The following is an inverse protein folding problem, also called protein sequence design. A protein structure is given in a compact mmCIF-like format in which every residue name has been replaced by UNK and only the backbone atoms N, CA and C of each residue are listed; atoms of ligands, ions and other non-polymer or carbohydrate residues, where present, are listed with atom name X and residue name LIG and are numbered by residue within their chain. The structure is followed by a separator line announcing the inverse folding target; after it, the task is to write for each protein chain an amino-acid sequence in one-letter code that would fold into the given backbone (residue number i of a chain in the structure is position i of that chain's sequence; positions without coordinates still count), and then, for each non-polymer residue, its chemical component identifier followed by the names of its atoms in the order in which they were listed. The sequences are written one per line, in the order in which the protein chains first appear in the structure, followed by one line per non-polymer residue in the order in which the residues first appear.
data_IF_599859166824
#
_entry.id   IF_599859166824
#
_cell.length_a   1.000
_cell.length_b   1.000
_cell.length_c   1.000
_cell.angle_alpha   90.00
_cell.angle_beta   90.00
_cell.angle_gamma   90.00
#
_symmetry.space_group_name_H-M   'P 1'
#
loop_
_entity.id
_entity.type
_entity.pdbx_description
1 polymer ?
#
# COMPACT_ATOMS: atom_id res chain seq x y z
N UNK A 1 92.08 23.92 54.85
CA UNK A 1 91.00 23.63 55.06
C UNK A 1 89.85 23.85 54.84
N UNK A 2 89.37 22.57 53.87
CA UNK A 2 88.30 22.92 52.24
C UNK A 2 87.21 22.77 53.58
N UNK A 3 86.15 23.40 53.81
CA UNK A 3 84.48 23.19 54.00
C UNK A 3 84.17 23.10 52.59
N UNK A 4 83.98 22.20 52.10
CA UNK A 4 82.61 21.51 51.11
C UNK A 4 81.42 22.04 51.77
N UNK A 5 80.50 22.71 50.69
CA UNK A 5 79.17 22.78 50.99
C UNK A 5 78.39 22.05 50.33
N UNK A 6 77.56 20.73 51.38
CA UNK A 6 76.84 19.97 50.56
C UNK A 6 75.20 20.23 50.94
N UNK A 7 74.86 21.16 50.94
CA UNK A 7 73.48 21.05 51.55
C UNK A 7 72.21 22.13 50.45
N UNK A 8 72.21 21.98 49.28
CA UNK A 8 71.44 22.45 48.03
C UNK A 8 70.28 21.93 47.12
N UNK A 9 71.08 20.01 47.29
CA UNK A 9 70.44 19.39 46.70
C UNK A 9 68.92 18.91 47.08
N UNK A 10 69.01 18.76 48.55
CA UNK A 10 68.06 18.39 49.44
C UNK A 10 66.88 19.16 49.80
N UNK A 11 67.09 20.65 49.67
CA UNK A 11 66.50 21.54 49.63
C UNK A 11 65.21 21.72 48.58
N UNK A 12 66.14 21.35 47.35
CA UNK A 12 65.68 21.70 45.99
C UNK A 12 64.08 20.99 45.58
N UNK A 13 64.66 19.22 45.99
CA UNK A 13 64.16 18.11 46.25
C UNK A 13 62.61 18.56 46.45
N UNK A 14 62.94 18.99 47.76
CA UNK A 14 61.19 19.40 48.75
C UNK A 14 60.84 20.43 48.49
N UNK A 15 61.21 21.41 47.52
CA UNK A 15 60.72 22.46 47.30
C UNK A 15 59.65 21.75 45.92
N UNK A 16 60.07 20.99 45.08
CA UNK A 16 59.54 20.21 43.60
C UNK A 16 58.40 19.56 44.32
N UNK A 17 58.10 18.91 45.63
CA UNK A 17 57.13 18.27 46.63
C UNK A 17 56.09 19.30 46.97
N UNK A 18 56.61 20.44 47.27
CA UNK A 18 55.50 21.79 47.41
C UNK A 18 54.76 22.59 45.83
N UNK A 19 55.10 22.18 44.91
CA UNK A 19 54.27 22.54 43.80
C UNK A 19 53.66 21.48 43.24
N UNK A 20 53.01 20.69 43.88
CA UNK A 20 52.60 19.58 43.02
C UNK A 20 50.95 20.50 43.18
N UNK A 21 50.49 21.05 43.84
CA UNK A 21 49.41 22.11 43.77
C UNK A 21 48.77 22.92 42.35
N UNK A 22 49.81 22.75 41.56
CA UNK A 22 49.66 23.75 40.31
C UNK A 22 49.73 22.62 38.98
N UNK A 23 50.22 21.04 39.28
CA UNK A 23 50.40 20.54 38.58
C UNK A 23 48.74 19.72 38.65
N UNK A 24 48.24 19.39 39.53
CA UNK A 24 46.69 18.78 39.76
C UNK A 24 45.92 20.31 39.21
N UNK A 25 46.01 21.22 39.28
CA UNK A 25 45.44 22.21 38.85
C UNK A 25 45.18 22.41 36.97
N UNK A 26 46.39 22.22 36.73
CA UNK A 26 46.10 22.18 34.98
C UNK A 26 46.11 20.51 34.72
N UNK A 27 45.61 19.38 35.82
CA UNK A 27 45.37 18.40 35.18
C UNK A 27 43.73 18.97 35.51
N UNK A 28 43.18 19.29 36.61
CA UNK A 28 41.93 19.97 36.27
C UNK A 28 41.24 20.65 35.24
N UNK A 29 42.07 21.45 34.65
CA UNK A 29 41.87 22.53 33.58
C UNK A 29 41.90 21.22 32.25
N UNK A 30 42.70 20.65 31.72
CA UNK A 30 42.70 19.58 31.14
C UNK A 30 41.63 18.67 30.88
N UNK A 31 41.22 18.37 32.48
CA UNK A 31 40.22 17.52 32.55
C UNK A 31 38.80 18.43 32.00
N UNK A 32 38.85 18.72 32.65
CA UNK A 32 37.10 20.48 31.98
C UNK A 32 37.54 20.46 30.52
N UNK A 33 38.60 20.50 29.58
CA UNK A 33 38.79 20.52 28.59
C UNK A 33 38.43 19.76 27.55
N UNK A 34 38.83 18.33 28.04
CA UNK A 34 38.83 16.68 27.65
C UNK A 34 37.40 16.72 27.99
N UNK A 35 36.44 16.97 28.90
CA UNK A 35 34.87 16.97 28.83
C UNK A 35 34.22 17.86 28.22
N UNK A 36 34.40 19.19 27.97
CA UNK A 36 34.04 19.83 27.29
C UNK A 36 34.03 19.66 25.60
N UNK A 37 35.10 19.04 24.92
CA UNK A 37 35.38 18.49 23.74
C UNK A 37 34.65 17.39 23.49
N UNK A 38 34.44 16.55 24.28
CA UNK A 38 33.55 15.41 24.09
C UNK A 38 31.87 15.68 24.41
N UNK A 39 31.92 16.69 25.21
CA UNK A 39 30.14 17.20 25.07
C UNK A 39 29.65 17.93 24.03
N UNK A 40 30.71 18.63 23.32
CA UNK A 40 31.16 18.90 21.45
C UNK A 40 30.38 18.00 20.89
N UNK A 41 31.87 16.82 20.72
CA UNK A 41 31.48 15.91 19.48
C UNK A 41 29.87 14.91 19.91
N UNK A 42 29.58 14.82 21.12
CA UNK A 42 28.30 14.31 20.90
C UNK A 42 27.11 15.03 20.36
N UNK A 43 27.21 16.38 20.79
CA UNK A 43 26.37 17.30 20.13
C UNK A 43 26.15 17.47 18.81
N UNK A 44 27.30 17.19 18.17
CA UNK A 44 27.63 17.46 16.89
C UNK A 44 27.14 15.72 16.12
N UNK A 45 27.42 14.88 16.96
CA UNK A 45 27.30 13.49 16.60
C UNK A 45 25.27 13.22 16.34
N UNK A 46 24.97 13.60 17.77
CA UNK A 46 23.11 14.07 17.75
C UNK A 46 22.53 14.57 16.82
N UNK A 47 23.10 15.71 16.23
CA UNK A 47 22.57 16.70 15.47
C UNK A 47 22.34 15.52 14.07
N UNK A 48 23.62 15.26 13.30
CA UNK A 48 23.49 14.76 12.61
C UNK A 48 22.75 13.02 12.46
N UNK A 49 23.10 12.58 13.75
CA UNK A 49 21.74 10.92 14.09
C UNK A 49 20.68 11.63 14.25
N UNK A 50 20.12 12.68 14.69
CA UNK A 50 18.70 13.63 14.35
C UNK A 50 18.54 13.50 13.07
N UNK A 51 19.06 14.33 12.07
CA UNK A 51 18.57 14.97 10.40
C UNK A 51 18.44 13.74 10.08
N UNK A 52 19.68 12.25 10.24
CA UNK A 52 19.82 11.03 9.60
C UNK A 52 18.07 10.43 10.03
N UNK A 53 17.46 10.36 11.28
CA UNK A 53 16.34 9.85 11.62
C UNK A 53 15.58 10.32 10.76
N UNK A 54 15.37 12.14 11.25
CA UNK A 54 14.36 12.81 10.52
C UNK A 54 14.19 12.21 8.75
N UNK A 55 14.89 11.95 7.90
CA UNK A 55 14.81 11.65 6.75
C UNK A 55 14.52 10.17 6.31
N UNK A 56 14.60 9.10 7.35
CA UNK A 56 14.36 7.50 7.25
C UNK A 56 13.05 7.64 7.61
N UNK A 57 12.91 8.79 9.01
CA UNK A 57 10.89 8.61 9.32
C UNK A 57 10.42 9.19 8.50
N UNK A 58 10.66 9.95 7.79
CA UNK A 58 9.88 10.53 6.19
C UNK A 58 9.57 10.05 5.31
N UNK A 59 10.85 9.13 5.21
CA UNK A 59 10.51 7.42 4.01
C UNK A 59 9.17 6.64 4.50
N UNK A 60 9.52 6.32 6.22
CA UNK A 60 8.79 5.32 6.68
C UNK A 60 7.61 6.22 6.52
N UNK A 61 7.20 7.14 6.92
CA UNK A 61 5.76 7.90 7.32
C UNK A 61 5.33 7.93 5.90
N UNK A 62 5.59 7.93 4.82
CA UNK A 62 5.53 8.01 3.05
C UNK A 62 5.02 6.95 2.50
N UNK A 63 6.50 5.68 2.76
CA UNK A 63 5.67 4.36 2.34
C UNK A 63 4.53 3.76 2.87
N UNK A 64 4.65 3.52 3.97
CA UNK A 64 3.15 3.43 4.82
C UNK A 64 2.04 3.88 4.45
N UNK A 65 2.15 4.99 4.30
CA UNK A 65 0.75 5.63 3.77
C UNK A 65 -0.03 5.70 2.54
N UNK A 66 1.18 5.64 1.16
CA UNK A 66 0.77 5.17 0.07
C UNK A 66 0.22 3.66 0.22
N UNK A 67 0.63 3.01 1.15
CA UNK A 67 0.22 1.69 1.21
C UNK A 67 -1.25 1.67 1.84
N UNK A 68 -1.28 2.75 2.93
CA UNK A 68 -2.60 2.54 3.45
C UNK A 68 -4.00 3.20 3.17
N UNK A 69 -3.28 3.88 1.79
CA UNK A 69 -4.92 4.74 0.86
C UNK A 69 -5.02 3.53 0.02
N UNK A 70 -3.72 2.72 -0.97
CA UNK A 70 -3.83 1.76 -1.62
C UNK A 70 -4.82 0.50 -0.92
N UNK A 71 -4.58 0.10 0.16
CA UNK A 71 -5.80 -0.54 1.38
C UNK A 71 -6.65 -0.35 1.45
N UNK A 72 -7.08 1.47 1.62
CA UNK A 72 -8.25 1.50 2.25
C UNK A 72 -9.18 1.11 0.82
N UNK A 73 -8.72 1.43 -0.35
CA UNK A 73 -9.33 1.46 -1.86
C UNK A 73 -9.47 -0.37 -2.37
N UNK A 74 -8.81 -1.10 -2.18
CA UNK A 74 -8.73 -2.32 -2.08
C UNK A 74 -10.30 -2.73 -0.98
N UNK A 75 -9.85 -2.35 0.45
CA UNK A 75 -11.36 -2.72 1.05
C UNK A 75 -12.37 -1.89 0.48
N UNK A 76 -12.86 -0.93 0.26
CA UNK A 76 -13.68 0.11 -0.94
C UNK A 76 -14.25 -1.21 -2.23
N UNK A 77 -13.21 -1.53 -2.89
CA UNK A 77 -13.68 -2.44 -3.89
C UNK A 77 -14.32 -3.64 -3.28
N UNK A 78 -13.75 -3.95 -2.69
CA UNK A 78 -13.97 -5.40 -1.61
C UNK A 78 -15.50 -5.31 -1.41
N UNK A 79 -15.68 -3.99 -0.60
CA UNK A 79 -17.30 -3.78 -0.09
C UNK A 79 -18.30 -3.62 -1.10
N UNK A 80 -17.92 -3.00 -2.34
CA UNK A 80 -18.38 -2.95 -3.36
C UNK A 80 -19.11 -3.70 -4.22
N UNK A 81 -17.94 -5.04 -4.31
CA UNK A 81 -18.20 -6.77 -4.49
C UNK A 81 -19.21 -7.27 -4.01
N UNK A 82 -19.37 -6.76 -2.27
CA UNK A 82 -20.22 -7.49 -1.70
C UNK A 82 -21.85 -7.31 -1.45
N UNK A 83 -21.39 -5.39 -2.16
CA UNK A 83 -22.91 -5.24 -2.41
C UNK A 83 -23.81 -5.32 -3.56
N UNK A 84 -23.20 -5.23 -4.64
CA UNK A 84 -23.55 -5.52 -6.02
C UNK A 84 -23.90 -7.30 -5.65
N UNK A 85 -23.21 -8.19 -5.17
CA UNK A 85 -23.66 -9.60 -4.77
C UNK A 85 -25.21 -9.86 -4.22
N UNK A 86 -25.09 -8.34 -2.92
CA UNK A 86 -25.75 -8.59 -2.55
C UNK A 86 -27.07 -7.98 -2.70
N UNK A 87 -27.05 -6.93 -3.62
CA UNK A 87 -28.66 -6.81 -4.55
C UNK A 87 -28.88 -8.04 -5.70
N UNK A 88 -28.11 -8.70 -6.46
CA UNK A 88 -28.30 -9.26 -7.37
C UNK A 88 -28.81 -10.26 -6.66
N UNK A 89 -28.50 -10.81 -5.70
CA UNK A 89 -28.73 -11.71 -4.71
C UNK A 89 -30.17 -12.16 -4.43
N UNK A 90 -30.42 -11.01 -3.48
CA UNK A 90 -31.87 -10.70 -3.12
C UNK A 90 -33.10 -10.70 -4.60
N UNK A 91 -32.72 -9.91 -5.52
CA UNK A 91 -33.77 -10.48 -6.47
C UNK A 91 -33.50 -11.67 -7.26
N UNK A 92 -32.24 -12.23 -7.32
CA UNK A 92 -32.75 -13.59 -7.47
C UNK A 92 -33.27 -14.88 -6.65
N UNK A 93 -33.24 -14.22 -5.66
CA UNK A 93 -33.59 -15.09 -4.15
C UNK A 93 -35.06 -15.23 -4.66
N UNK A 94 -35.30 -13.95 -4.60
CA UNK A 94 -36.78 -13.08 -4.71
C UNK A 94 -37.94 -14.34 -5.99
N UNK A 95 -36.94 -13.79 -7.37
CA UNK A 95 -37.63 -14.22 -8.72
C UNK A 95 -37.59 -16.30 -8.24
N UNK A 96 -36.73 -16.89 -7.12
CA UNK A 96 -36.68 -18.42 -7.49
C UNK A 96 -38.03 -18.21 -6.20
N UNK A 97 -37.68 -17.67 -4.97
CA UNK A 97 -38.58 -18.24 -4.57
C UNK A 97 -40.40 -18.45 -4.88
N UNK A 98 -40.38 -16.88 -5.87
CA UNK A 98 -41.99 -17.03 -5.92
C UNK A 98 -42.18 -17.95 -7.57
N UNK A 99 -40.74 -18.38 -8.07
CA UNK A 99 -41.55 -19.23 -9.09
C UNK A 99 -41.40 -21.06 -8.79
N UNK A 100 -40.91 -21.04 -7.47
CA UNK A 100 -41.18 -22.26 -6.39
C UNK A 100 -42.01 -22.47 -6.01
N UNK A 101 -42.81 -21.27 -5.16
CA UNK A 101 -43.93 -20.80 -4.87
C UNK A 101 -45.42 -21.43 -5.66
N UNK A 102 -45.27 -20.93 -6.86
CA UNK A 102 -46.40 -21.05 -8.48
C UNK A 102 -45.72 -22.64 -8.32
N UNK A 103 -44.68 -23.21 -8.79
CA UNK A 103 -45.12 -24.57 -8.66
C UNK A 103 -45.24 -25.24 -7.67
N UNK A 104 -45.50 -25.05 -6.32
CA UNK A 104 -46.44 -25.76 -5.30
C UNK A 104 -47.53 -25.44 -5.73
N UNK A 105 -48.08 -24.02 -5.72
CA UNK A 105 -49.42 -24.35 -5.71
C UNK A 105 -49.99 -25.01 -6.90
N UNK A 106 -49.63 -25.06 -8.27
CA UNK A 106 -49.74 -26.08 -9.28
C UNK A 106 -49.63 -27.53 -8.39
N UNK A 107 -48.65 -27.69 -8.22
CA UNK A 107 -48.61 -29.59 -7.66
C UNK A 107 -50.04 -29.64 -7.03
N UNK A 108 -50.37 -28.66 -5.90
CA UNK A 108 -51.58 -28.81 -4.96
C UNK A 108 -53.09 -28.74 -5.70
N UNK A 109 -52.77 -27.53 -7.00
CA UNK A 109 -53.87 -27.97 -7.58
C UNK A 109 -54.40 -29.24 -8.45
N UNK A 110 -53.09 -29.38 -9.06
CA UNK A 110 -53.61 -30.77 -9.34
C UNK A 110 -53.32 -32.23 -8.50
N UNK A 111 -52.76 -32.26 -7.41
CA UNK A 111 -53.34 -33.08 -6.43
C UNK A 111 -54.86 -33.01 -6.07
N UNK A 112 -55.64 -31.46 -6.16
CA UNK A 112 -56.70 -31.64 -5.94
C UNK A 112 -58.01 -31.83 -6.96
N UNK A 113 -57.06 -31.92 -7.93
CA UNK A 113 -57.92 -32.05 -9.87
C UNK A 113 -57.88 -33.42 -9.60
N UNK A 114 -57.07 -34.65 -8.86
CA UNK A 114 -57.30 -35.96 -9.16
C UNK A 114 -57.39 -36.49 -8.11
N UNK A 115 -58.63 -35.63 -7.18
CA UNK A 115 -59.39 -36.01 -5.72
C UNK A 115 -58.31 -36.47 -4.96
N UNK A 116 -56.56 -36.27 -4.24
CA UNK A 116 -56.21 -37.01 -3.70
C UNK A 116 -56.92 -36.82 -2.60
N UNK A 117 -56.59 -37.96 -1.24
CA UNK A 117 -56.86 -37.89 -0.26
C UNK A 117 -56.50 -36.29 0.72
N UNK A 118 -55.42 -35.91 -0.09
CA UNK A 118 -54.21 -34.69 0.45
C UNK A 118 -54.89 -33.43 0.30
N UNK A 119 -55.63 -33.78 -0.77
CA UNK A 119 -56.26 -31.86 -0.93
C UNK A 119 -57.49 -31.31 -0.04
N UNK A 120 -56.04 -29.99 0.47
CA UNK A 120 -57.58 -29.57 1.02
C UNK A 120 -57.44 -28.08 0.15
N UNK A 121 -58.69 -27.91 -0.24
CA UNK A 121 -59.79 -27.23 -1.15
C UNK A 121 -59.42 -25.63 -0.63
N UNK A 122 -59.62 -25.35 0.79
CA UNK A 122 -59.73 -24.31 1.56
C UNK A 122 -58.24 -23.86 1.45
N UNK A 123 -57.46 -24.31 1.85
CA UNK A 123 -56.10 -23.83 1.36
C UNK A 123 -55.39 -23.98 0.11
N UNK A 124 -55.79 -24.02 -0.54
CA UNK A 124 -55.38 -24.10 -2.35
C UNK A 124 -55.82 -23.04 -2.74
N UNK A 125 -57.33 -22.58 -2.13
CA UNK A 125 -57.83 -21.16 -2.43
C UNK A 125 -57.30 -19.92 -1.63
N UNK A 126 -57.25 -19.83 -0.49
CA UNK A 126 -56.26 -18.89 -0.47
C UNK A 126 -55.15 -18.95 -0.70
N UNK A 127 -54.03 -19.98 -0.71
CA UNK A 127 -52.97 -19.92 -1.70
C UNK A 127 -52.67 -19.46 -3.11
N UNK A 128 -53.80 -19.75 -3.90
CA UNK A 128 -54.04 -19.39 -5.02
C UNK A 128 -54.54 -17.48 -5.21
N UNK A 129 -55.22 -17.16 -4.06
CA UNK A 129 -55.33 -16.00 -4.06
C UNK A 129 -54.55 -15.00 -3.38
N UNK A 130 -53.13 -15.40 -2.71
CA UNK A 130 -51.95 -15.14 -2.50
C UNK A 130 -51.14 -14.99 -3.57
N UNK A 131 -51.53 -16.17 -4.66
CA UNK A 131 -50.10 -16.17 -5.45
C UNK A 131 -50.13 -14.77 -6.57
N UNK A 132 -51.89 -14.59 -7.08
CA UNK A 132 -52.15 -13.87 -7.57
C UNK A 132 -51.94 -12.53 -7.17
N UNK A 133 -52.30 -12.11 -6.18
CA UNK A 133 -51.85 -10.83 -5.56
C UNK A 133 -50.50 -10.74 -5.14
N UNK A 134 -49.48 -11.36 -4.95
CA UNK A 134 -48.44 -11.31 -5.24
C UNK A 134 -47.47 -11.22 -6.85
N UNK A 135 -48.21 -11.62 -7.56
CA UNK A 135 -47.82 -11.22 -9.29
C UNK A 135 -48.66 -10.07 -9.41
N UNK A 136 -49.64 -9.77 -8.98
CA UNK A 136 -50.04 -8.62 -9.01
C UNK A 136 -49.78 -7.36 -8.98
N UNK A 137 -49.43 -7.21 -7.89
CA UNK A 137 -48.97 -6.32 -6.84
C UNK A 137 -47.17 -5.52 -6.63
N UNK A 138 -46.94 -7.19 -6.10
CA UNK A 138 -45.31 -7.14 -6.05
C UNK A 138 -43.98 -7.38 -7.17
N UNK A 139 -44.38 -8.07 -8.15
CA UNK A 139 -43.81 -7.85 -9.44
C UNK A 139 -43.98 -7.21 -10.02
N UNK A 140 -44.68 -6.08 -10.32
CA UNK A 140 -45.13 -4.95 -11.04
C UNK A 140 -44.28 -3.80 -10.36
N UNK A 141 -44.30 -3.60 -9.28
CA UNK A 141 -43.57 -3.03 -8.33
C UNK A 141 -41.82 -3.31 -8.56
N UNK A 142 -41.66 -4.17 -8.65
CA UNK A 142 -39.96 -4.58 -9.07
C UNK A 142 -39.91 -4.34 -10.56
N UNK A 143 -40.30 -4.48 -11.68
CA UNK A 143 -40.79 -3.96 -12.56
C UNK A 143 -40.94 -2.65 -13.15
N UNK A 144 -41.41 -1.54 -11.72
CA UNK A 144 -41.54 -0.04 -11.99
C UNK A 144 -39.96 0.09 -11.31
N UNK A 145 -39.35 -0.54 -10.84
CA UNK A 145 -38.10 -0.12 -10.22
C UNK A 145 -36.57 -0.24 -10.82
N UNK A 146 -36.83 -1.40 -12.19
CA UNK A 146 -35.60 -1.85 -12.20
C UNK A 146 -35.15 -0.61 -13.03
N UNK A 147 -35.24 0.25 -12.91
CA UNK A 147 -34.37 1.68 -13.47
C UNK A 147 -33.39 1.66 -12.06
N UNK A 148 -34.21 2.35 -11.30
CA UNK A 148 -33.27 2.09 -9.99
C UNK A 148 -32.48 0.98 -9.20
N UNK A 149 -32.77 0.00 -9.77
CA UNK A 149 -31.42 -1.34 -9.40
C UNK A 149 -30.70 -1.23 -10.43
N UNK A 150 -30.94 -1.00 -12.05
CA UNK A 150 -29.98 -0.55 -12.43
C UNK A 150 -28.97 0.72 -12.87
N UNK A 151 -29.87 1.87 -12.07
CA UNK A 151 -28.89 3.22 -11.70
C UNK A 151 -27.85 2.77 -10.80
N UNK A 152 -28.46 1.59 -9.43
CA UNK A 152 -27.55 1.66 -8.38
C UNK A 152 -26.74 0.56 -8.66
N UNK A 153 -26.45 -0.13 -9.50
CA UNK A 153 -25.37 -1.35 -10.16
C UNK A 153 -24.52 -0.31 -11.12
N UNK A 154 -24.98 0.44 -11.82
CA UNK A 154 -24.00 1.30 -12.55
C UNK A 154 -23.04 2.43 -11.58
N UNK A 155 -23.91 2.84 -10.60
CA UNK A 155 -22.79 3.62 -9.69
C UNK A 155 -22.20 2.64 -8.98
N UNK A 156 -22.64 1.52 -8.32
CA UNK A 156 -20.99 0.49 -8.28
C UNK A 156 -19.86 0.70 -9.21
N UNK A 157 -20.27 0.19 -9.83
CA UNK A 157 -19.21 -0.44 -11.04
C UNK A 157 -18.64 0.92 -11.95
N UNK A 158 -19.39 2.14 -11.99
CA UNK A 158 -18.36 3.22 -11.76
C UNK A 158 -17.47 3.82 -10.52
N UNK A 159 -18.49 3.44 -9.43
CA UNK A 159 -17.05 3.96 -8.04
C UNK A 159 -16.45 3.02 -7.98
N UNK A 160 -16.32 1.45 -8.63
CA UNK A 160 -15.35 0.56 -8.41
C UNK A 160 -14.20 1.14 -9.63
N UNK A 161 -14.25 1.62 -10.94
CA UNK A 161 -13.74 2.15 -11.60
C UNK A 161 -12.73 3.26 -11.01
N UNK A 162 -13.79 4.43 -10.70
CA UNK A 162 -12.87 4.99 -10.07
C UNK A 162 -12.09 5.46 -9.17
N UNK A 163 -12.39 4.35 -8.35
CA UNK A 163 -11.43 3.73 -7.00
C UNK A 163 -9.90 3.44 -7.51
N UNK A 164 -10.36 2.32 -8.11
CA UNK A 164 -8.79 1.53 -8.92
C UNK A 164 -8.29 2.88 -9.64
N UNK A 165 -8.94 3.42 -10.61
CA UNK A 165 -7.94 4.37 -11.27
C UNK A 165 -7.27 5.60 -10.44
N UNK A 166 -7.78 6.50 -9.66
CA UNK A 166 -7.57 7.15 -8.52
C UNK A 166 -6.44 6.51 -7.47
N UNK A 167 -7.13 5.27 -6.71
CA UNK A 167 -5.61 4.96 -5.74
C UNK A 167 -4.72 5.57 -6.14
N UNK A 168 -4.00 4.51 -6.78
CA UNK A 168 -2.69 5.00 -7.32
C UNK A 168 -2.01 6.25 -7.69
N UNK A 169 -2.79 7.58 -7.92
CA UNK A 169 -2.48 8.64 -7.92
C UNK A 169 -2.26 9.33 -6.49
N UNK A 170 -4.05 9.20 -5.96
CA UNK A 170 -3.82 9.57 -4.51
C UNK A 170 -2.80 9.18 -3.44
N UNK A 171 -2.54 7.30 -3.37
CA UNK A 171 -1.38 6.85 -2.86
C UNK A 171 0.04 7.80 -3.34
N UNK A 172 0.22 7.61 -4.29
CA UNK A 172 1.40 8.59 -4.70
C UNK A 172 1.62 9.88 -4.32
N UNK A 173 0.46 10.63 -4.20
CA UNK A 173 0.52 12.30 -3.59
C UNK A 173 0.61 12.48 -2.42
N UNK A 174 -0.53 11.33 -1.66
CA UNK A 174 0.01 11.26 -0.19
C UNK A 174 1.67 10.66 0.20
N UNK A 175 2.54 10.46 -0.62
CA UNK A 175 3.90 10.00 -0.73
C UNK A 175 4.65 11.30 -0.66
N UNK A 176 4.27 12.22 -1.45
CA UNK A 176 4.71 13.51 -1.64
C UNK A 176 4.57 14.42 -0.03
N UNK A 177 3.23 14.40 -0.36
CA UNK A 177 2.93 15.54 0.74
C UNK A 177 3.26 15.24 2.24
N UNK A 178 3.26 13.62 2.82
CA UNK A 178 3.59 13.39 3.78
C UNK A 178 4.95 13.28 4.24
N UNK A 179 6.19 12.73 3.28
CA UNK A 179 7.63 12.96 3.38
C UNK A 179 7.84 14.40 3.46
N UNK A 180 6.94 15.21 3.09
CA UNK A 180 7.50 16.50 3.29
C UNK A 180 7.06 17.23 4.55
N UNK A 181 5.87 16.83 5.07
CA UNK A 181 5.32 16.89 6.37
C UNK A 181 6.32 16.41 7.73
N UNK A 182 7.30 15.83 7.44
CA UNK A 182 7.90 14.69 8.26
C UNK A 182 9.47 15.49 7.75
N UNK A 183 9.81 16.65 7.05
CA UNK A 183 11.42 16.88 6.56
C UNK A 183 11.73 16.52 5.60
N UNK A 184 11.22 15.77 4.84
CA UNK A 184 11.57 15.88 3.58
C UNK A 184 11.72 16.51 2.56
N UNK A 185 13.13 17.37 2.02
CA UNK A 185 13.11 18.25 0.71
C UNK A 185 12.95 17.97 -0.41
N UNK A 186 12.92 16.46 -0.42
CA UNK A 186 12.59 15.96 -2.13
C UNK A 186 11.93 13.96 -1.75
N UNK A 187 10.82 13.80 -2.33
CA UNK A 187 9.98 12.73 -1.97
C UNK A 187 9.68 12.22 -4.01
N UNK A 188 9.64 10.95 -3.20
CA UNK A 188 8.91 9.62 -4.41
C UNK A 188 8.65 8.60 -4.49
N UNK A 189 7.82 7.73 -4.82
CA UNK A 189 7.84 6.50 -4.77
C UNK A 189 7.71 5.98 -6.04
N UNK A 190 7.71 4.82 -5.67
CA UNK A 190 7.87 3.93 -7.34
C UNK A 190 7.09 1.97 -6.68
N UNK A 191 6.09 1.97 -7.46
CA UNK A 191 6.19 2.39 -8.64
C UNK A 191 4.93 3.56 -8.94
N UNK A 192 5.41 4.05 -10.11
CA UNK A 192 4.79 5.67 -10.48
C UNK A 192 3.52 5.22 -11.32
N UNK A 193 2.15 6.12 -11.05
CA UNK A 193 0.93 5.99 -11.55
C UNK A 193 0.67 5.77 -13.25
N UNK A 194 -0.30 5.71 -13.72
CA UNK A 194 -0.44 5.63 -15.49
C UNK A 194 -0.58 7.09 -15.62
N UNK A 195 0.31 7.44 -16.81
CA UNK A 195 -0.07 8.73 -17.56
C UNK A 195 1.10 10.03 -16.53
N UNK A 196 1.99 9.31 -15.87
CA UNK A 196 2.59 10.38 -14.65
C UNK A 196 3.07 11.40 -16.05
N UNK A 197 3.33 13.00 -15.88
CA UNK A 197 3.88 13.41 -17.01
C UNK A 197 5.60 13.05 -16.77
N UNK A 198 5.96 12.82 -18.05
CA UNK A 198 7.11 12.82 -18.44
C UNK A 198 7.98 14.02 -18.87
N UNK A 199 7.20 14.69 -20.10
CA UNK A 199 7.45 15.82 -20.61
C UNK A 199 8.04 16.59 -19.43
N UNK A 200 9.16 17.97 -20.06
CA UNK A 200 9.62 18.91 -19.13
C UNK A 200 10.27 18.42 -18.51
N UNK A 201 10.84 17.34 -17.56
CA UNK A 201 12.19 17.22 -16.94
C UNK A 201 13.24 16.40 -17.29
N UNK A 202 13.10 15.85 -18.72
CA UNK A 202 13.96 14.91 -19.05
C UNK A 202 15.21 15.25 -19.45
N UNK A 203 15.36 16.37 -19.46
CA UNK A 203 17.13 17.27 -19.32
C UNK A 203 17.66 17.06 -18.02
N UNK A 204 16.98 16.78 -17.04
CA UNK A 204 17.51 16.74 -15.95
C UNK A 204 18.39 14.86 -15.59
N UNK A 205 17.52 13.93 -16.27
CA UNK A 205 18.55 13.02 -15.63
C UNK A 205 19.25 12.75 -16.58
N UNK A 206 19.56 13.14 -17.56
CA UNK A 206 20.33 13.25 -18.61
C UNK A 206 21.65 13.53 -18.18
N UNK A 207 21.04 14.69 -18.03
CA UNK A 207 22.32 15.83 -17.20
C UNK A 207 22.55 15.17 -16.04
N UNK A 208 22.03 14.53 -15.29
CA UNK A 208 22.62 13.60 -14.22
C UNK A 208 23.83 12.89 -14.31
N UNK A 209 23.44 11.84 -15.60
CA UNK A 209 24.20 10.62 -15.89
C UNK A 209 25.79 11.54 -16.97
N UNK A 210 25.40 12.44 -17.56
CA UNK A 210 26.36 13.11 -18.25
C UNK A 210 27.65 13.24 -17.33
N UNK A 211 27.27 13.76 -16.16
CA UNK A 211 27.62 14.40 -15.04
C UNK A 211 28.20 13.41 -13.82
N UNK A 212 27.55 12.09 -13.97
CA UNK A 212 27.97 10.56 -13.59
C UNK A 212 29.46 9.98 -14.00
N UNK A 213 29.72 10.68 -15.68
CA UNK A 213 30.89 10.20 -16.45
C UNK A 213 30.82 9.08 -17.30
N UNK A 214 29.57 8.35 -17.25
CA UNK A 214 29.52 7.34 -18.54
C UNK A 214 28.00 7.09 -18.80
N UNK A 215 27.95 6.95 -20.28
CA UNK A 215 27.13 7.03 -20.80
C UNK A 215 26.02 5.45 -20.87
N UNK A 216 25.42 5.52 -20.16
CA UNK A 216 24.74 4.35 -19.72
C UNK A 216 23.10 4.88 -20.15
N UNK A 217 22.51 3.64 -21.25
CA UNK A 217 21.14 4.16 -21.43
C UNK A 217 20.76 4.28 -20.20
N UNK A 218 19.43 5.25 -20.38
CA UNK A 218 18.54 5.20 -18.96
C UNK A 218 17.15 4.13 -19.26
N UNK A 219 17.42 3.14 -18.24
CA UNK A 219 16.47 2.34 -17.82
C UNK A 219 15.38 2.50 -17.40
N UNK A 220 14.40 3.17 -17.83
CA UNK A 220 13.03 3.17 -17.22
C UNK A 220 12.49 1.82 -16.87
N UNK A 221 12.19 1.56 -15.63
CA UNK A 221 10.62 0.79 -15.50
C UNK A 221 9.61 0.72 -16.18
N UNK A 222 9.09 -0.08 -16.97
CA UNK A 222 8.05 0.42 -17.56
C UNK A 222 6.44 -0.28 -16.78
N UNK A 223 7.03 -0.82 -15.59
CA UNK A 223 6.23 -0.62 -13.93
C UNK A 223 5.35 0.02 -13.68
N UNK A 224 3.72 0.26 -13.79
CA UNK A 224 2.86 1.22 -13.66
C UNK A 224 2.18 0.91 -12.03
N UNK A 225 2.09 1.81 -11.05
CA UNK A 225 1.44 2.01 -10.09
C UNK A 225 0.12 1.13 -10.36
N UNK A 226 -0.42 0.41 -10.07
CA UNK A 226 -2.36 -0.16 -10.24
C UNK A 226 -2.37 -0.86 -8.79
N UNK A 227 -3.69 -0.81 -8.72
CA UNK A 227 -3.98 -2.04 -7.40
C UNK A 227 -3.63 -3.47 -8.33
N UNK A 228 -3.74 -4.47 -7.33
CA UNK A 228 -3.45 -5.81 -7.73
C UNK A 228 -4.72 -6.28 -8.22
N UNK A 229 -5.87 -5.67 -8.38
CA UNK A 229 -7.24 -6.10 -8.59
C UNK A 229 -7.64 -5.55 -9.79
N UNK A 230 -8.32 -6.49 -10.98
CA UNK A 230 -9.26 -5.93 -12.07
C UNK A 230 -10.81 -6.79 -12.17
N UNK A 231 -11.03 -6.05 -12.96
CA UNK A 231 -12.65 -6.32 -13.56
C UNK A 231 -12.82 -8.25 -14.00
N UNK A 232 -13.63 -8.84 -13.05
CA UNK A 232 -13.31 -10.27 -13.43
C UNK A 232 -14.69 -10.62 -14.67
N UNK A 233 -15.08 -11.88 -14.44
CA UNK A 233 -16.27 -12.35 -14.90
C UNK A 233 -17.39 -12.41 -14.23
N UNK A 234 -18.73 -11.91 -14.69
CA UNK A 234 -19.34 -12.06 -13.42
C UNK A 234 -20.14 -13.81 -13.34
N UNK A 235 -20.06 -14.49 -13.81
CA UNK A 235 -20.40 -15.93 -13.45
C UNK A 235 -19.27 -16.89 -12.92
N UNK A 236 -18.16 -16.41 -12.87
CA UNK A 236 -16.76 -17.29 -12.45
C UNK A 236 -16.99 -16.67 -11.09
N UNK A 237 -17.09 -15.43 -11.01
CA UNK A 237 -16.32 -14.42 -9.83
C UNK A 237 -17.77 -13.90 -9.02
N UNK A 238 -18.35 -13.39 -9.47
CA UNK A 238 -19.75 -13.23 -8.60
C UNK A 238 -20.08 -14.23 -7.95
N UNK A 239 -20.79 -15.71 -8.78
CA UNK A 239 -21.69 -16.35 -8.62
C UNK A 239 -20.76 -17.61 -7.97
N UNK A 240 -20.17 -17.94 -8.86
CA UNK A 240 -19.26 -19.19 -8.30
C UNK A 240 -18.36 -18.99 -6.83
N UNK A 241 -17.27 -17.95 -7.00
CA UNK A 241 -16.44 -17.40 -5.87
C UNK A 241 -17.45 -16.36 -5.14
N UNK A 242 -17.64 -15.48 -5.41
CA UNK A 242 -19.08 -15.09 -4.66
C UNK A 242 -19.75 -15.19 -3.75
N UNK A 243 -20.81 -16.70 -4.10
CA UNK A 243 -21.95 -16.73 -3.62
C UNK A 243 -21.72 -18.40 -3.25
N UNK A 244 -21.79 -19.04 -4.12
CA UNK A 244 -21.50 -20.54 -3.86
C UNK A 244 -20.38 -21.22 -2.81
N UNK A 245 -19.07 -20.72 -3.40
CA UNK A 245 -17.71 -21.38 -2.81
C UNK A 245 -17.76 -20.90 -1.66
N UNK A 246 -18.36 -19.66 -0.54
CA UNK A 246 -18.19 -19.32 0.66
C UNK A 246 -18.87 -20.41 1.74
N UNK A 247 -18.72 -21.11 2.70
CA UNK A 247 -19.09 -21.80 3.58
C UNK A 247 -20.38 -20.72 4.75
N UNK A 248 -20.01 -19.36 4.44
CA UNK A 248 -20.26 -18.39 5.68
C UNK A 248 -21.70 -17.60 4.58
N UNK A 249 -22.00 -17.62 2.88
CA UNK A 249 -22.80 -17.68 2.26
C UNK A 249 -23.94 -19.03 2.25
N UNK A 250 -23.29 -19.88 2.64
CA UNK A 250 -24.55 -21.39 2.73
C UNK A 250 -25.08 -21.38 3.96
N UNK A 251 -24.15 -21.05 4.86
CA UNK A 251 -24.72 -20.72 6.20
C UNK A 251 -25.33 -19.69 6.64
N UNK A 252 -25.47 -18.38 6.05
CA UNK A 252 -26.33 -17.00 6.06
C UNK A 252 -27.90 -18.13 5.33
N UNK A 253 -27.41 -17.98 3.68
CA UNK A 253 -28.62 -18.69 3.21
C UNK A 253 -29.25 -19.53 4.07
N UNK A 254 -29.39 -20.64 4.50
CA UNK A 254 -29.85 -21.54 5.31
C UNK A 254 -30.59 -21.10 6.71
N UNK A 255 -29.38 -20.29 7.33
CA UNK A 255 -30.41 -19.20 8.67
C UNK A 255 -31.59 -18.51 7.69
N UNK A 256 -31.07 -17.54 6.71
CA UNK A 256 -32.21 -16.67 6.09
C UNK A 256 -33.28 -17.71 6.07
N UNK A 257 -33.28 -18.42 5.31
CA UNK A 257 -33.92 -19.64 4.92
C UNK A 257 -35.09 -20.39 5.65
N UNK A 258 -34.27 -20.64 7.05
CA UNK A 258 -35.32 -21.12 8.17
C UNK A 258 -35.94 -20.05 8.99
N UNK A 259 -35.49 -18.66 8.91
CA UNK A 259 -36.07 -17.38 9.79
C UNK A 259 -37.01 -16.74 8.80
N UNK A 260 -37.54 -17.49 7.50
CA UNK A 260 -38.25 -16.99 6.53
C UNK A 260 -39.49 -18.15 6.70
N UNK A 261 -39.28 -19.54 6.61
CA UNK A 261 -39.65 -20.23 7.16
C UNK A 261 -40.83 -19.75 8.26
N UNK A 262 -40.23 -19.35 9.18
CA UNK A 262 -40.94 -19.04 10.69
C UNK A 262 -41.65 -18.02 10.62
N UNK A 263 -41.61 -17.17 9.63
CA UNK A 263 -42.15 -16.22 10.05
C UNK A 263 -43.20 -16.06 8.61
N UNK A 264 -43.39 -17.24 7.67
CA UNK A 264 -43.88 -17.48 6.67
C UNK A 264 -45.13 -18.25 6.73
N UNK A 265 -46.44 -17.62 6.92
CA UNK A 265 -47.49 -18.06 6.94
C UNK A 265 -48.16 -18.97 5.97
N UNK A 266 -48.58 -20.04 5.81
CA UNK A 266 -49.31 -20.92 4.53
C UNK A 266 -48.89 -21.55 3.75
N UNK A 267 -48.81 -22.14 2.57
CA UNK A 267 -48.29 -23.41 2.09
C UNK A 267 -46.90 -22.14 1.74
N UNK A 268 -46.35 -21.30 1.39
CA UNK A 268 -45.19 -20.73 1.41
C UNK A 268 -43.95 -21.01 2.52
N UNK A 269 -44.20 -21.52 3.59
CA UNK A 269 -43.42 -22.29 4.52
C UNK A 269 -43.06 -23.92 4.41
N UNK A 270 -43.89 -23.71 3.08
CA UNK A 270 -43.23 -25.36 2.92
C UNK A 270 -41.71 -25.86 2.93
N UNK A 271 -41.19 -26.34 3.33
CA UNK A 271 -39.82 -26.83 3.06
C UNK A 271 -39.66 -27.09 2.20
N UNK A 272 -40.63 -27.94 1.08
CA UNK A 272 -40.34 -28.03 -0.44
C UNK A 272 -39.85 -27.14 -1.10
N UNK A 273 -40.99 -25.90 -1.46
CA UNK A 273 -41.00 -24.30 -1.63
C UNK A 273 -39.46 -23.66 -1.81
N UNK A 274 -39.44 -23.55 -0.36
CA UNK A 274 -37.89 -22.93 0.20
C UNK A 274 -36.64 -23.55 -0.21
N UNK A 275 -36.68 -24.91 -0.46
CA UNK A 275 -35.26 -25.37 -0.50
C UNK A 275 -35.26 -25.91 -2.38
N UNK A 276 -36.08 -26.01 -2.68
CA UNK A 276 -36.15 -25.60 -4.46
C UNK A 276 -36.02 -24.20 -4.71
N UNK A 277 -36.95 -23.39 -4.20
CA UNK A 277 -35.98 -21.85 -4.77
C UNK A 277 -34.79 -21.07 -4.08
N UNK A 278 -34.75 -21.58 -2.95
CA UNK A 278 -33.07 -21.36 -2.55
C UNK A 278 -32.02 -22.15 -3.10
N UNK A 279 -32.53 -23.38 -3.84
CA UNK A 279 -30.90 -23.94 -4.33
C UNK A 279 -31.56 -24.23 -6.12
N UNK A 280 -32.45 -25.19 -6.40
CA UNK A 280 -32.88 -25.56 -7.72
C UNK A 280 -33.20 -24.61 -8.71
N UNK A 281 -33.83 -23.36 -8.29
CA UNK A 281 -34.27 -22.78 -8.93
C UNK A 281 -33.30 -20.90 -8.59
N UNK A 282 -32.67 -20.76 -7.93
CA UNK A 282 -31.59 -19.70 -8.01
C UNK A 282 -31.17 -19.36 -9.14
N UNK A 283 -30.85 -20.32 -10.02
CA UNK A 283 -30.13 -20.03 -11.30
C UNK A 283 -30.98 -19.41 -12.38
N UNK A 284 -32.48 -20.16 -12.29
CA UNK A 284 -33.53 -19.14 -12.92
C UNK A 284 -33.46 -18.09 -12.61
N UNK A 285 -33.53 -17.88 -11.10
CA UNK A 285 -33.79 -16.40 -10.76
C UNK A 285 -32.75 -15.26 -10.81
N UNK A 286 -31.29 -16.11 -10.96
CA UNK A 286 -30.14 -14.90 -11.86
C UNK A 286 -30.48 -14.37 -12.80
N UNK A 287 -30.95 -15.90 -13.99
CA UNK A 287 -30.89 -15.29 -15.57
C UNK A 287 -32.60 -14.50 -15.51
N UNK A 288 -33.51 -14.64 -14.95
CA UNK A 288 -34.35 -13.84 -14.71
C UNK A 288 -34.42 -11.91 -14.63
N UNK A 289 -33.20 -12.20 -13.28
CA UNK A 289 -33.10 -10.74 -12.60
C UNK A 289 -31.84 -9.78 -13.59
N UNK A 290 -31.33 -10.88 -14.54
CA UNK A 290 -30.54 -10.32 -15.96
C UNK A 290 -31.65 -9.21 -17.01
N UNK A 291 -32.38 -10.17 -17.04
CA UNK A 291 -33.16 -9.55 -17.79
C UNK A 291 -34.14 -9.07 -17.41
N UNK A 292 -34.41 -8.46 -15.91
CA UNK A 292 -35.09 -7.26 -15.69
C UNK A 292 -33.88 -6.13 -15.39
N UNK A 293 -33.03 -6.08 -14.76
CA UNK A 293 -31.78 -5.22 -14.47
C UNK A 293 -30.87 -4.71 -15.61
N UNK A 294 -30.65 -5.68 -16.02
CA UNK A 294 -29.38 -6.12 -17.25
C UNK A 294 -28.27 -6.09 -17.10
N UNK A 295 -27.51 -6.02 -17.43
CA UNK A 295 -25.80 -6.23 -16.88
C UNK A 295 -25.44 -5.98 -15.81
N UNK A 296 -25.04 -7.05 -14.64
CA UNK A 296 -24.61 -6.66 -13.42
C UNK A 296 -23.36 -5.95 -13.35
N UNK A 297 -22.87 -5.64 -14.40
CA UNK A 297 -21.59 -5.14 -14.24
C UNK A 297 -20.77 -6.07 -13.08
N UNK A 298 -19.36 -6.19 -13.94
CA UNK A 298 -18.37 -7.11 -13.42
C UNK A 298 -17.57 -7.23 -12.10
N UNK A 299 -17.78 -7.80 -11.32
CA UNK A 299 -17.00 -7.87 -10.05
C UNK A 299 -15.65 -7.69 -9.77
N UNK A 300 -14.74 -7.30 -9.24
CA UNK A 300 -13.20 -6.93 -8.96
C UNK A 300 -12.67 -8.01 -8.55
N UNK A 301 -11.50 -8.59 -8.96
CA UNK A 301 -11.21 -9.62 -8.66
C UNK A 301 -9.75 -9.49 -8.39
N UNK A 302 -8.99 -9.99 -7.60
CA UNK A 302 -7.49 -10.14 -7.04
C UNK A 302 -6.60 -10.64 -8.56
N UNK A 303 -5.71 -9.89 -9.44
CA UNK A 303 -4.52 -10.45 -10.09
C UNK A 303 -3.69 -10.90 -9.61
N UNK A 304 -3.49 -12.15 -9.44
CA UNK A 304 -1.90 -12.98 -9.50
C UNK A 304 -1.59 -13.70 -10.74
N UNK A 305 -0.44 -13.36 -10.72
CA UNK A 305 -0.08 -14.52 -11.65
C UNK A 305 0.96 -16.05 -11.03
N UNK A 306 1.41 -16.19 -10.16
CA UNK A 306 1.84 -17.53 -9.36
C UNK A 306 3.20 -16.77 -8.96
N UNK A 307 3.61 -15.53 -9.20
CA UNK A 307 4.82 -15.50 -8.88
C UNK A 307 4.94 -14.30 -7.63
N UNK A 308 5.05 -15.02 -6.43
CA UNK A 308 5.59 -14.37 -5.30
C UNK A 308 6.25 -12.89 -5.31
N UNK A 309 6.95 -13.14 -6.14
CA UNK A 309 8.09 -11.41 -6.22
C UNK A 309 7.52 -10.51 -7.29
N UNK A 310 6.47 -11.20 -8.07
CA UNK A 310 5.61 -10.08 -8.96
C UNK A 310 4.25 -9.60 -8.06
N UNK A 311 3.89 -10.57 -7.26
CA UNK A 311 2.75 -10.02 -6.34
C UNK A 311 3.19 -9.30 -5.32
N UNK A 312 4.16 -9.14 -4.81
CA UNK A 312 5.58 -8.44 -3.91
C UNK A 312 5.83 -6.94 -4.69
N UNK A 313 6.17 -6.96 -6.03
CA UNK A 313 5.90 -5.98 -6.42
C UNK A 313 4.67 -5.01 -6.98
N UNK A 314 3.60 -5.57 -7.05
CA UNK A 314 2.36 -5.15 -7.54
C UNK A 314 1.31 -4.99 -6.10
N UNK A 315 1.46 -5.15 -5.16
CA UNK A 315 1.33 -4.86 -3.71
C UNK A 315 2.16 -3.67 -2.94
N UNK A 316 3.68 -3.31 -3.37
CA UNK A 316 4.16 -2.96 -2.31
C UNK A 316 4.18 -1.69 -3.60
N UNK A 317 5.10 -0.28 -2.50
CA UNK A 317 5.54 0.83 -2.61
C UNK A 317 6.90 0.80 -1.96
N UNK A 318 8.11 1.57 -3.00
CA UNK A 318 9.42 1.67 -2.45
C UNK A 318 9.14 3.05 -2.63
N UNK A 319 9.66 3.93 -1.71
CA UNK A 319 9.43 5.44 -1.31
C UNK A 319 11.29 5.80 -1.32
N UNK A 320 11.66 6.78 -2.04
CA UNK A 320 13.25 7.27 -1.76
C UNK A 320 12.65 9.09 -1.08
N UNK A 321 13.21 9.19 -0.32
CA UNK A 321 13.30 10.67 0.31
C UNK A 321 14.71 11.46 0.43
N UNK A 322 14.82 12.84 0.42
CA UNK A 322 16.26 13.57 0.51
C UNK A 322 15.69 14.60 1.35
N UNK A 323 16.72 15.01 2.50
CA UNK A 323 16.37 15.75 3.17
C UNK A 323 17.75 16.83 2.95
N UNK A 324 17.32 17.92 2.26
CA UNK A 324 18.14 18.73 2.08
C UNK A 324 19.12 20.18 3.27
N UNK A 325 20.21 20.03 4.06
CA UNK A 325 20.70 20.78 4.25
C UNK A 325 21.83 21.01 3.99
N UNK A 326 22.29 22.55 3.74
CA UNK A 326 22.92 23.49 3.54
C UNK A 326 24.45 23.28 4.15
N UNK A 327 23.55 22.83 5.40
CA UNK A 327 24.78 23.57 6.83
C UNK A 327 25.58 22.63 6.80
N UNK A 328 25.91 21.51 6.43
CA UNK A 328 26.43 20.27 6.43
C UNK A 328 27.84 20.30 5.29
N UNK A 329 27.61 21.26 4.33
CA UNK A 329 28.58 22.18 3.63
C UNK A 329 29.95 22.38 4.06
N UNK A 330 29.82 23.54 5.39
CA UNK A 330 30.79 24.09 5.60
C UNK A 330 31.39 24.27 7.24
N UNK A 331 30.25 24.56 8.25
CA UNK A 331 30.56 24.52 9.73
C UNK A 331 30.58 22.85 10.09
N UNK A 332 29.68 21.84 9.83
CA UNK A 332 29.35 20.77 10.59
C UNK A 332 30.56 19.73 10.23
N UNK A 333 31.23 20.27 8.89
CA UNK A 333 32.08 18.57 8.52
C UNK A 333 33.72 19.12 8.84
N UNK A 334 33.94 20.71 8.84
CA UNK A 334 35.11 21.46 8.77
C UNK A 334 35.70 20.77 10.54
N UNK A 335 34.75 20.27 11.29
CA UNK A 335 35.60 20.09 12.83
C UNK A 335 35.97 18.94 12.99
N UNK A 336 35.92 17.71 11.93
CA UNK A 336 36.19 16.87 12.12
C UNK A 336 37.58 16.29 10.92
N UNK A 337 37.51 17.11 10.27
CA UNK A 337 39.17 16.83 9.13
C UNK A 337 39.80 16.93 9.90
N UNK A 338 40.49 15.75 10.40
CA UNK A 338 42.12 15.99 10.76
C UNK A 338 42.73 17.06 10.26
N UNK A 339 43.94 17.91 10.62
CA UNK A 339 44.55 18.75 9.72
C UNK A 339 45.29 17.52 8.30
N UNK A 340 45.06 17.81 7.29
CA UNK A 340 45.14 17.05 6.18
C UNK A 340 46.58 17.11 5.86
N UNK A 341 47.64 16.68 7.09
CA UNK A 341 49.39 16.56 6.31
C UNK A 341 48.70 15.20 5.43
N UNK A 342 49.18 15.57 4.04
CA UNK A 342 49.69 14.79 3.26
C UNK A 342 49.15 14.10 2.01
N UNK A 343 47.60 14.06 2.22
CA UNK A 343 46.92 13.05 1.10
C UNK A 343 46.37 13.98 -0.03
N UNK A 344 47.46 13.73 -1.06
CA UNK A 344 46.94 14.55 -2.45
C UNK A 344 45.48 13.71 -3.17
N UNK A 345 44.45 13.77 -2.69
CA UNK A 345 42.89 13.29 -3.26
C UNK A 345 43.29 14.13 -4.21
N UNK A 346 43.14 13.67 -5.52
CA UNK A 346 42.56 14.17 -6.99
C UNK A 346 41.31 14.98 -7.09
N UNK A 347 41.12 15.77 -7.13
CA UNK A 347 40.16 17.14 -7.09
C UNK A 347 39.41 16.70 -7.75
N UNK A 348 39.43 15.96 -8.83
CA UNK A 348 38.05 15.21 -9.04
C UNK A 348 36.96 14.64 -8.29
N UNK A 349 38.11 14.11 -6.68
CA UNK A 349 36.95 13.62 -6.20
C UNK A 349 36.49 14.18 -5.07
N UNK A 350 36.74 15.63 -5.01
CA UNK A 350 36.47 16.74 -4.15
C UNK A 350 34.92 17.45 -4.20
N UNK A 351 34.50 17.24 -5.48
CA UNK A 351 33.10 17.61 -6.62
C UNK A 351 32.31 16.72 -6.13
N UNK A 352 32.04 15.50 -5.16
CA UNK A 352 30.91 15.18 -5.05
C UNK A 352 30.68 14.82 -3.18
N UNK A 353 30.62 15.94 -2.60
CA UNK A 353 30.29 15.78 -1.15
C UNK A 353 28.90 15.63 -0.82
N UNK A 354 28.37 14.59 -0.55
CA UNK A 354 26.79 14.34 -0.48
C UNK A 354 26.72 16.15 0.92
N UNK A 355 25.48 16.48 0.68
CA UNK A 355 25.17 17.54 1.24
C UNK A 355 23.63 16.93 2.17
N UNK A 356 22.52 16.20 1.79
CA UNK A 356 22.11 15.96 2.70
C UNK A 356 21.84 14.01 2.85
N UNK A 357 20.77 13.88 3.81
CA UNK A 357 20.35 12.61 4.01
C UNK A 357 19.10 11.89 3.16
N UNK A 358 19.64 10.31 2.88
CA UNK A 358 18.62 9.57 1.77
C UNK A 358 17.90 9.02 3.16
N UNK A 359 16.68 8.73 2.97
CA UNK A 359 15.43 7.82 3.34
C UNK A 359 15.15 7.34 2.30
N UNK A 360 14.75 5.68 3.24
CA UNK A 360 14.54 5.02 1.67
C UNK A 360 13.45 3.54 2.67
N UNK A 361 12.25 3.50 2.19
CA UNK A 361 11.73 2.91 3.09
C UNK A 361 10.40 2.10 1.70
N UNK A 362 10.21 1.45 2.33
CA UNK A 362 9.01 -0.06 1.64
C UNK A 362 7.80 -0.13 2.57
N UNK A 363 6.86 -0.23 1.70
CA UNK A 363 5.53 -1.09 2.34
C UNK A 363 4.88 -1.46 1.59
N UNK A 364 3.79 -2.23 2.13
CA UNK A 364 2.76 -3.15 0.94
C UNK A 364 1.71 -2.80 1.57
N UNK A 365 0.36 -3.92 0.62
CA UNK A 365 -0.94 -3.96 0.90
C UNK A 365 -0.70 -5.25 1.36
N UNK A 366 -1.34 -5.37 2.57
CA UNK A 366 -1.44 -7.03 2.84
C UNK A 366 -3.14 -7.23 3.18
N UNK A 367 -3.18 -8.54 3.24
CA UNK A 367 -4.46 -8.78 3.84
C UNK A 367 -4.56 -9.65 4.82
N UNK A 368 -5.64 -9.91 5.98
CA UNK A 368 -5.37 -10.29 7.15
C UNK A 368 -6.28 -11.09 7.52
N UNK A 369 -7.77 -10.88 6.47
CA UNK A 369 -8.82 -12.47 6.70
C UNK A 369 -8.26 -13.46 7.00
N UNK A 370 -9.28 -14.37 7.29
CA UNK A 370 -8.93 -15.67 7.08
C UNK A 370 -8.49 -16.38 5.67
N UNK A 371 -7.31 -17.07 5.50
CA UNK A 371 -7.24 -17.53 4.49
C UNK A 371 -6.47 -16.91 3.22
N UNK A 372 -6.86 -17.00 2.32
CA UNK A 372 -6.08 -16.74 0.79
C UNK A 372 -6.61 -15.15 0.55
N UNK A 373 -5.91 -14.40 0.17
CA UNK A 373 -6.39 -13.07 -0.08
C UNK A 373 -7.54 -13.31 -1.25
N UNK A 374 -8.30 -12.19 -0.58
CA UNK A 374 -10.11 -12.09 -1.72
C UNK A 374 -10.44 -10.86 -1.71
N UNK A 375 -11.03 -10.38 -2.91
CA UNK A 375 -11.98 -9.45 -3.04
C UNK A 375 -13.56 -9.31 -2.32
N UNK A 376 -13.81 -10.25 -1.57
CA UNK A 376 -15.12 -10.48 -1.08
C UNK A 376 -15.06 -10.49 0.64
N UNK A 377 -14.06 -9.81 0.85
CA UNK A 377 -13.39 -9.80 2.52
C UNK A 377 -12.77 -8.12 2.20
N UNK A 378 -13.19 -6.81 3.27
CA UNK A 378 -12.73 -5.89 3.55
C UNK A 378 -11.90 -6.07 4.69
N UNK A 379 -10.79 -6.54 4.57
CA UNK A 379 -9.39 -7.10 5.83
C UNK A 379 -8.05 -6.81 5.02
N UNK A 380 -7.94 -5.57 3.99
CA UNK A 380 -6.92 -4.54 3.61
C UNK A 380 -6.48 -3.91 4.68
N UNK A 381 -5.03 -4.23 4.86
CA UNK A 381 -4.28 -3.10 5.92
C UNK A 381 -3.09 -2.79 4.63
N UNK A 382 -2.03 -2.25 5.29
CA UNK A 382 -0.83 -1.62 5.03
C UNK A 382 -0.04 -1.78 6.43
N UNK A 383 1.33 -2.29 5.27
CA UNK A 383 2.41 -3.16 6.58
C UNK A 383 3.61 -2.73 6.03
N UNK A 384 4.82 -1.97 6.85
CA UNK A 384 6.26 -2.20 6.25
C UNK A 384 6.97 -3.61 6.23
N UNK A 385 7.89 -3.13 5.49
CA UNK A 385 9.02 -4.00 4.74
C UNK A 385 10.08 -3.66 4.50
N UNK A 386 11.06 -4.87 4.51
CA UNK A 386 12.20 -4.80 3.75
C UNK A 386 12.46 -3.85 3.10
N UNK A 387 13.66 -2.90 2.15
CA UNK A 387 13.27 -2.50 0.81
C UNK A 387 13.76 -3.87 0.01
N UNK A 388 14.48 -4.49 0.02
CA UNK A 388 14.71 -5.57 -0.76
C UNK A 388 14.69 -6.95 -0.05
N UNK A 389 14.19 -8.16 -0.70
CA UNK A 389 13.56 -9.39 -0.24
C UNK A 389 14.56 -10.29 -0.83
N UNK A 390 15.11 -11.48 -0.06
CA UNK A 390 16.29 -12.03 -1.01
C UNK A 390 15.36 -12.99 -2.41
N UNK A 391 16.41 -12.23 -3.40
CA UNK A 391 15.89 -13.07 -5.12
C UNK A 391 14.75 -12.44 -5.74
N UNK A 392 14.10 -11.33 -4.86
CA UNK A 392 13.25 -10.86 -5.40
C UNK A 392 13.32 -9.75 -6.69
N UNK A 393 14.30 -9.32 -6.59
CA UNK A 393 14.69 -8.00 -7.85
C UNK A 393 15.25 -9.04 -9.05
N UNK A 394 15.59 -10.26 -8.67
CA UNK A 394 16.47 -10.61 -9.74
C UNK A 394 15.17 -11.30 -10.38
N UNK A 395 14.25 -11.95 -9.35
CA UNK A 395 13.12 -12.63 -10.20
C UNK A 395 12.05 -11.64 -11.10
N UNK A 396 12.27 -10.46 -10.69
CA UNK A 396 10.87 -9.52 -11.03
C UNK A 396 11.80 -8.57 -12.27
N UNK A 397 13.32 -8.91 -12.74
CA UNK A 397 14.02 -8.09 -13.08
C UNK A 397 14.48 -6.68 -13.06
N UNK A 398 14.42 -6.58 -11.70
CA UNK A 398 14.24 -5.40 -11.32
C UNK A 398 15.52 -5.17 -10.82
N UNK A 399 16.43 -3.86 -11.21
CA UNK A 399 17.85 -3.55 -11.01
C UNK A 399 17.04 -1.71 -9.95
N UNK A 400 18.25 -1.48 -8.98
CA UNK A 400 17.75 -0.37 -8.07
C UNK A 400 17.98 0.19 -9.07
N UNK A 401 19.17 0.36 -9.51
CA UNK A 401 19.27 1.67 -10.45
C UNK A 401 18.28 2.19 -11.49
N UNK A 402 17.34 1.38 -12.42
CA UNK A 402 16.67 1.43 -12.81
C UNK A 402 15.18 1.86 -11.93
N UNK A 403 15.10 1.60 -10.68
CA UNK A 403 14.09 1.98 -9.66
C UNK A 403 14.72 3.63 -9.73
N UNK A 404 15.56 4.35 -9.37
CA UNK A 404 16.06 5.32 -9.02
C UNK A 404 15.95 6.09 -10.06
N UNK A 405 16.00 5.55 -11.12
CA UNK A 405 16.03 6.11 -12.64
C UNK A 405 14.06 6.93 -12.94
N UNK A 406 13.76 6.00 -12.15
CA UNK A 406 11.97 6.26 -12.63
C UNK A 406 11.68 6.75 -11.70
N UNK A 407 12.21 6.99 -10.18
CA UNK A 407 12.24 7.62 -9.61
C UNK A 407 12.50 9.40 -9.24
N UNK A 408 13.77 9.56 -9.92
CA UNK A 408 14.02 11.04 -10.15
C UNK A 408 13.80 11.92 -10.09
N UNK A 409 12.96 11.91 -11.71
CA UNK A 409 12.07 12.63 -12.33
C UNK A 409 11.67 13.31 -11.22
N UNK A 410 10.34 12.20 -10.38
CA UNK A 410 9.63 13.14 -9.66
C UNK A 410 10.10 13.16 -8.22
N UNK A 411 11.23 12.32 -8.02
CA UNK A 411 11.92 13.25 -7.05
C UNK A 411 12.14 14.75 -6.75
N UNK A 412 12.49 15.05 -7.95
CA UNK A 412 13.14 16.36 -8.74
C UNK A 412 12.01 17.25 -8.91
N UNK A 413 10.60 16.53 -9.20
CA UNK A 413 9.57 17.64 -9.45
C UNK A 413 9.14 18.25 -8.32
N UNK A 414 9.27 17.44 -6.82
CA UNK A 414 8.52 17.30 -6.11
C UNK A 414 9.15 18.63 -5.15
N UNK A 415 10.83 18.42 -5.31
CA UNK A 415 11.33 19.60 -5.11
C UNK A 415 11.09 21.00 -5.66
N UNK A 416 10.60 21.49 -6.90
CA UNK A 416 9.96 22.21 -7.50
C UNK A 416 8.42 22.93 -6.89
N UNK A 417 7.73 21.44 -6.81
CA UNK A 417 6.60 21.73 -5.85
C UNK A 417 6.05 22.54 -4.60
N UNK A 418 7.38 22.41 -4.27
CA UNK A 418 7.83 22.56 -2.55
C UNK A 418 8.18 24.37 -2.84
N UNK A 419 8.70 25.14 -4.06
CA UNK A 419 9.09 25.93 -3.92
C UNK A 419 10.82 26.21 -3.24
N UNK A 420 11.34 24.82 -3.42
CA UNK A 420 12.91 24.53 -2.90
C UNK A 420 13.16 25.26 -4.12
N UNK A 421 14.18 25.91 -3.46
CA UNK A 421 15.27 26.88 -4.80
C UNK A 421 15.85 25.78 -5.44
N UNK A 422 15.44 25.68 -7.06
CA UNK A 422 16.17 24.58 -7.95
C UNK A 422 17.34 24.61 -8.26
N UNK A 423 18.27 25.10 -7.21
CA UNK A 423 20.01 25.33 -7.45
C UNK A 423 20.07 23.86 -7.73
N UNK A 424 22.01 24.25 -7.92
CA UNK A 424 22.89 23.12 -8.81
C UNK A 424 23.28 22.00 -6.91
N UNK A 425 22.96 22.58 -5.60
CA UNK A 425 22.91 22.27 -4.48
C UNK A 425 22.97 20.76 -4.35
N UNK A 426 21.47 20.34 -4.69
CA UNK A 426 21.32 19.27 -4.54
C UNK A 426 21.57 17.97 -6.38
N UNK A 427 21.94 18.74 -6.80
CA UNK A 427 22.24 17.78 -8.66
C UNK A 427 23.83 17.20 -8.37
N UNK A 428 24.61 17.34 -7.59
CA UNK A 428 25.85 16.48 -6.88
C UNK A 428 25.33 15.32 -6.17
N UNK A 429 24.58 15.50 -5.66
CA UNK A 429 23.60 14.65 -4.49
C UNK A 429 23.11 13.33 -5.19
N UNK A 430 22.57 14.13 -6.26
CA UNK A 430 21.89 12.85 -7.02
C UNK A 430 22.72 12.09 -7.97
N UNK A 431 23.76 13.09 -8.11
CA UNK A 431 24.64 12.45 -9.28
C UNK A 431 25.48 11.52 -8.32
N UNK A 432 25.69 11.39 -7.11
CA UNK A 432 26.58 10.75 -6.19
C UNK A 432 25.37 9.45 -6.10
N UNK A 433 23.98 9.63 -5.85
CA UNK A 433 22.78 8.62 -5.79
C UNK A 433 23.26 7.76 -6.94
N UNK A 434 23.10 8.59 -8.34
CA UNK A 434 23.10 7.35 -9.31
C UNK A 434 24.37 6.51 -9.42
N UNK A 435 25.80 7.31 -8.99
CA UNK A 435 27.00 6.50 -8.65
C UNK A 435 27.08 4.92 -7.32
N UNK A 436 25.87 5.13 -6.97
CA UNK A 436 25.85 4.07 -5.51
C UNK A 436 24.92 3.35 -6.26
N UNK A 437 23.51 3.47 -6.45
CA UNK A 437 22.67 2.38 -7.06
C UNK A 437 23.02 1.79 -8.11
N UNK A 438 24.26 1.90 -8.94
CA UNK A 438 24.76 1.01 -10.00
C UNK A 438 25.81 0.10 -9.17
N UNK A 439 25.78 -0.07 -7.93
CA UNK A 439 26.49 -0.67 -7.18
C UNK A 439 25.45 -1.79 -6.32
N UNK A 440 23.91 -1.34 -6.23
CA UNK A 440 23.34 -1.89 -6.13
C UNK A 440 22.28 -2.96 -7.19
N UNK A 441 23.12 -3.51 -7.59
CA UNK A 441 22.21 -4.79 -8.94
C UNK A 441 21.44 -5.66 -8.65
N UNK A 442 20.71 -6.72 -9.35
CA UNK A 442 19.67 -7.60 -9.07
C UNK A 442 20.15 -8.51 -7.90
N UNK A 443 21.09 -8.99 -7.90
CA UNK A 443 22.21 -9.67 -6.80
C UNK A 443 22.83 -9.27 -5.74
N UNK A 444 23.06 -7.83 -5.82
CA UNK A 444 23.98 -6.92 -4.23
C UNK A 444 23.08 -6.39 -3.54
N UNK A 445 21.98 -5.90 -3.82
CA UNK A 445 21.18 -5.34 -3.13
C UNK A 445 20.79 -5.80 -1.68
N UNK A 446 20.59 -7.42 -1.93
CA UNK A 446 20.37 -8.38 -0.55
C UNK A 446 21.51 -8.35 0.38
N UNK A 447 22.99 -7.41 0.05
CA UNK A 447 24.28 -7.43 0.17
C UNK A 447 24.61 -8.48 -0.22
N UNK A 448 26.12 -9.06 -0.37
CA UNK A 448 26.71 -10.05 -0.91
C UNK A 448 26.64 -11.76 -0.04
N UNK A 449 25.58 -12.24 -1.08
CA UNK A 449 25.50 -13.31 -0.56
C UNK A 449 26.58 -14.36 -0.40
N UNK A 450 26.61 -14.88 0.45
CA UNK A 450 28.11 -15.66 0.89
C UNK A 450 27.63 -17.29 0.08
#
# INVERSE_FOLDING_TARGET
MLKLRNSEPARRLRALDTEQGGAVLLLCLAAVLILMLMAWVVMDAGQVTRDKIEAQTSADAAAYSQASVKARAMNMLAFSNIAKRSIVGVHAIYESMFASYGMWVMARYAECQAQSPSCDIEELARNLELYWKEADNDYGTYGDNADYYQADMRALDNYQRYISDMAPWWGWTEVVVRAQRNGATMASSFPVPQGTPRSGIEGLPQQIINASGRQVPFNFLSTVDRLPARPGEFWANMVDEGMYDRETWQWEHRLNTDRHRERSELGAANAAVIQRGATALFSFGLQRTEEDIGEFGRPWRLYFNGNEAHWLRDTSNITLTYHADASYYDERRKKFTVPAQDYHYDDSMRSYRPEGYWGMARSEISFQGEGAPTMWEAAWTARMRPVALPREFEQVGFDFNALYHSSIIHLSASARMQGAGGGSEFFDDMVYMEKVSRGMGQSTIDGVSR
#
